data_IF_043654623659
#
_entry.id   IF_043654623659
#
_cell.length_a   1.000
_cell.length_b   1.000
_cell.length_c   1.000
_cell.angle_alpha   90.00
_cell.angle_beta   90.00
_cell.angle_gamma   90.00
#
_symmetry.space_group_name_H-M   'P 1'
#
loop_
_entity.id
_entity.type
_entity.pdbx_description
1 polymer ?
#
# COMPACT_ATOMS: atom_id res chain seq x y z
N UNK A 1 16.12 -18.41 34.48
CA UNK A 1 14.52 -18.16 34.32
C UNK A 1 14.32 -17.59 32.70
N UNK A 2 15.04 -16.40 33.00
CA UNK A 2 14.75 -15.46 31.76
C UNK A 2 15.48 -16.13 30.21
N UNK A 3 16.43 -17.02 30.28
CA UNK A 3 16.67 -18.11 28.49
C UNK A 3 15.45 -19.12 28.49
N UNK A 4 14.48 -19.12 29.58
CA UNK A 4 12.98 -20.30 29.50
C UNK A 4 12.39 -19.12 28.36
N UNK A 5 12.16 -18.34 29.39
CA UNK A 5 10.84 -17.80 28.54
C UNK A 5 11.30 -17.06 27.00
N UNK A 6 12.46 -16.96 26.81
CA UNK A 6 12.99 -16.12 25.66
C UNK A 6 12.89 -17.23 24.59
N UNK A 7 13.39 -18.97 25.40
CA UNK A 7 12.92 -19.68 24.19
C UNK A 7 12.03 -20.39 23.92
N UNK A 8 10.97 -20.21 25.27
CA UNK A 8 9.48 -20.09 25.17
C UNK A 8 8.51 -19.59 24.01
N UNK A 9 8.96 -18.03 24.24
CA UNK A 9 8.67 -16.93 23.10
C UNK A 9 8.93 -17.05 21.67
N UNK A 10 10.27 -17.86 21.44
CA UNK A 10 10.67 -18.10 20.42
C UNK A 10 9.97 -19.48 20.04
N UNK A 11 9.76 -20.25 20.84
CA UNK A 11 9.59 -21.98 20.42
C UNK A 11 7.94 -21.78 19.86
N UNK A 12 7.33 -20.61 20.25
CA UNK A 12 5.71 -20.57 20.23
C UNK A 12 5.29 -19.22 19.02
N UNK A 13 6.33 -18.83 18.92
CA UNK A 13 6.00 -17.91 17.06
C UNK A 13 6.87 -19.14 16.20
N UNK A 14 7.27 -19.83 16.59
CA UNK A 14 7.84 -20.81 15.73
C UNK A 14 7.26 -22.19 15.34
N UNK A 15 6.27 -22.51 16.46
CA UNK A 15 5.23 -23.27 16.26
C UNK A 15 4.08 -22.52 15.45
N UNK A 16 3.92 -21.14 15.90
CA UNK A 16 2.57 -20.64 15.11
C UNK A 16 3.32 -20.56 13.25
N UNK A 17 4.52 -20.54 13.44
CA UNK A 17 4.60 -20.41 11.93
C UNK A 17 4.79 -21.74 11.16
N UNK A 18 5.31 -22.66 12.08
CA UNK A 18 5.35 -24.16 11.56
C UNK A 18 3.47 -24.45 11.36
N UNK A 19 2.37 -23.91 12.31
CA UNK A 19 1.22 -23.88 11.70
C UNK A 19 0.58 -23.15 10.62
N UNK A 20 1.03 -22.25 10.27
CA UNK A 20 0.68 -21.34 8.90
C UNK A 20 1.11 -21.81 7.69
N UNK A 21 2.35 -22.69 7.98
CA UNK A 21 2.97 -23.42 7.08
C UNK A 21 2.13 -24.29 5.62
N UNK A 22 1.28 -24.93 7.04
CA UNK A 22 -0.19 -25.90 6.67
C UNK A 22 -1.09 -25.36 5.64
N UNK A 23 -1.10 -23.74 5.29
CA UNK A 23 -2.33 -23.46 5.13
C UNK A 23 -2.08 -22.97 3.77
N UNK A 24 -1.04 -22.73 2.61
CA UNK A 24 -0.80 -22.11 1.58
C UNK A 24 -0.84 -23.13 1.11
N UNK A 25 -1.03 -24.02 0.33
CA UNK A 25 -0.68 -24.80 -0.22
C UNK A 25 -1.30 -24.18 -2.11
N UNK A 26 -0.44 -24.68 -2.92
CA UNK A 26 -0.49 -23.81 -4.07
C UNK A 26 -2.33 -24.39 -4.42
N UNK A 27 -2.50 -25.72 -4.11
CA UNK A 27 -3.90 -26.10 -4.46
C UNK A 27 -4.87 -25.63 -4.05
N UNK A 28 -4.40 -24.45 -2.85
CA UNK A 28 -6.06 -23.76 -2.46
C UNK A 28 -6.34 -22.09 -3.22
N UNK A 29 -5.31 -22.24 -3.98
CA UNK A 29 -5.88 -21.37 -5.22
C UNK A 29 -6.61 -21.55 -5.73
N UNK A 30 -6.65 -22.37 -6.63
CA UNK A 30 -8.03 -23.25 -7.10
C UNK A 30 -9.57 -23.06 -6.54
N UNK A 31 -9.10 -23.68 -5.40
CA UNK A 31 -10.59 -23.38 -4.35
C UNK A 31 -10.84 -21.86 -3.83
N UNK A 32 -10.12 -20.71 -4.59
CA UNK A 32 -10.46 -19.79 -3.63
C UNK A 32 -11.56 -19.30 -4.47
N UNK A 33 -11.76 -19.26 -5.49
CA UNK A 33 -13.02 -18.90 -6.60
C UNK A 33 -14.44 -19.14 -5.66
N UNK A 34 -14.33 -20.29 -5.38
CA UNK A 34 -15.26 -20.70 -4.52
C UNK A 34 -15.44 -21.00 -2.87
N UNK A 35 -14.83 -20.04 -2.49
CA UNK A 35 -14.29 -20.02 -1.35
C UNK A 35 -15.71 -18.96 -0.57
N UNK A 36 -16.60 -19.62 0.28
CA UNK A 36 -17.73 -18.62 0.96
C UNK A 36 -17.49 -18.31 2.07
N UNK A 37 -16.75 -17.17 1.85
CA UNK A 37 -16.39 -16.40 3.10
C UNK A 37 -17.20 -15.84 3.90
N UNK A 38 -17.38 -16.20 5.35
CA UNK A 38 -18.87 -16.25 6.04
C UNK A 38 -18.96 -14.74 6.52
N UNK A 39 -19.52 -14.36 7.08
CA UNK A 39 -19.41 -12.70 7.85
C UNK A 39 -18.85 -13.06 9.03
N UNK A 40 -18.99 -13.96 10.03
CA UNK A 40 -17.86 -14.44 11.39
C UNK A 40 -16.95 -14.53 11.07
N UNK A 41 -16.65 -15.32 9.33
CA UNK A 41 -14.67 -15.45 9.39
C UNK A 41 -14.09 -14.19 8.61
N UNK A 42 -14.98 -13.36 8.24
CA UNK A 42 -14.31 -11.62 8.17
C UNK A 42 -14.34 -10.87 8.77
N UNK A 43 -14.96 -11.25 10.01
CA UNK A 43 -15.66 -10.46 11.34
C UNK A 43 -13.93 -10.89 12.27
N UNK A 44 -13.84 -12.55 12.36
CA UNK A 44 -12.68 -12.66 12.88
C UNK A 44 -10.99 -12.38 12.59
N UNK A 45 -11.03 -12.18 11.10
CA UNK A 45 -10.02 -11.77 10.13
C UNK A 45 -9.63 -10.69 10.49
N UNK A 46 -10.56 -9.33 10.61
CA UNK A 46 -10.64 -8.29 10.92
C UNK A 46 -9.65 -7.92 12.59
N UNK A 47 -10.20 -8.76 13.84
CA UNK A 47 -9.93 -8.63 14.75
C UNK A 47 -8.55 -9.73 14.64
N UNK A 48 -8.07 -10.76 13.50
CA UNK A 48 -6.87 -10.72 13.63
C UNK A 48 -5.52 -9.94 13.30
N UNK A 49 -6.28 -8.77 11.91
CA UNK A 49 -5.54 -7.71 11.74
C UNK A 49 -5.33 -6.95 12.98
N UNK A 50 -6.29 -6.21 13.57
CA UNK A 50 -6.22 -5.46 14.28
C UNK A 50 -4.90 -5.80 16.00
N UNK A 51 -4.90 -7.28 15.58
CA UNK A 51 -3.71 -7.77 16.54
C UNK A 51 -2.56 -7.90 15.89
N UNK A 52 -2.40 -8.21 14.61
CA UNK A 52 -1.46 -7.64 14.07
C UNK A 52 -0.61 -6.21 14.32
N UNK A 53 -1.55 -5.33 13.97
CA UNK A 53 -1.76 -4.10 13.98
C UNK A 53 -0.97 -3.51 15.27
N UNK A 54 -1.51 -3.75 16.58
CA UNK A 54 -0.99 -3.73 17.56
C UNK A 54 0.36 -4.59 18.11
N UNK A 55 0.24 -5.70 17.19
CA UNK A 55 1.84 -6.46 17.97
C UNK A 55 2.78 -5.68 16.99
N UNK A 56 2.88 -5.79 15.85
CA UNK A 56 3.61 -4.99 14.88
C UNK A 56 4.01 -3.38 14.89
N UNK A 57 3.02 -3.07 16.28
CA UNK A 57 2.89 -1.65 16.52
C UNK A 57 3.54 -0.70 15.31
N UNK A 58 2.27 -0.78 14.39
CA UNK A 58 1.61 0.11 12.93
C UNK A 58 0.96 0.65 13.28
N UNK A 59 -0.50 0.76 13.98
CA UNK A 59 -1.15 0.96 14.56
C UNK A 59 -2.07 0.80 15.70
N UNK A 60 -2.23 1.41 16.70
CA UNK A 60 -2.94 0.92 17.71
C UNK A 60 -3.76 1.61 18.36
N UNK A 61 -5.08 1.80 17.83
CA UNK A 61 -5.78 2.95 18.32
C UNK A 61 -6.42 2.88 19.88
N UNK A 62 -5.82 2.19 20.38
CA UNK A 62 -6.00 1.96 21.80
C UNK A 62 -5.17 2.11 22.84
N UNK A 63 -3.81 2.81 21.91
CA UNK A 63 -3.13 4.06 23.22
C UNK A 63 -3.43 5.17 22.72
N UNK A 64 -2.40 6.06 23.55
CA UNK A 64 -2.77 7.72 23.74
C UNK A 64 -2.06 7.98 22.48
N UNK A 65 -2.19 8.78 21.99
CA UNK A 65 -1.71 9.86 20.57
C UNK A 65 0.41 9.77 21.28
N UNK A 66 -0.25 10.61 22.34
CA UNK A 66 1.99 10.39 22.81
C UNK A 66 2.42 9.11 22.05
N UNK A 67 2.24 7.98 23.07
CA UNK A 67 2.63 7.18 22.51
C UNK A 67 3.23 6.77 20.94
N UNK A 68 2.05 6.53 19.99
CA UNK A 68 1.90 6.91 18.68
C UNK A 68 3.25 8.13 18.11
N UNK A 69 2.86 8.69 18.52
CA UNK A 69 4.73 10.11 18.85
C UNK A 69 5.80 9.66 18.72
N UNK A 70 5.80 8.90 20.38
CA UNK A 70 6.92 9.04 20.72
C UNK A 70 7.29 8.00 19.28
N UNK A 71 6.92 6.49 19.42
CA UNK A 71 7.55 5.16 18.11
C UNK A 71 7.59 5.83 17.03
N UNK A 72 6.97 6.81 16.46
CA UNK A 72 7.21 7.42 14.83
C UNK A 72 8.35 8.13 15.04
N UNK A 73 8.40 9.01 16.42
CA UNK A 73 9.97 10.15 16.74
C UNK A 73 11.06 8.77 17.00
N UNK A 74 10.84 7.90 17.75
CA UNK A 74 11.92 6.87 17.59
C UNK A 74 12.25 6.48 16.39
N UNK A 75 11.58 5.91 15.60
CA UNK A 75 11.41 5.23 13.58
C UNK A 75 12.22 6.75 12.89
N UNK A 76 11.98 7.75 13.20
CA UNK A 76 12.32 8.83 12.43
C UNK A 76 13.94 8.80 13.17
N UNK A 77 13.89 9.65 14.22
CA UNK A 77 15.44 9.18 14.77
C UNK A 77 16.28 8.21 14.12
N UNK A 78 16.08 6.33 14.01
CA UNK A 78 16.70 5.60 13.28
C UNK A 78 16.94 5.99 12.24
N UNK A 79 16.00 6.74 11.71
CA UNK A 79 16.01 6.36 10.01
C UNK A 79 16.99 7.73 9.45
N UNK A 80 17.00 8.49 10.46
CA UNK A 80 18.12 9.94 10.52
C UNK A 80 19.55 9.14 10.52
N UNK A 81 19.38 8.48 11.75
CA UNK A 81 20.79 7.73 11.97
C UNK A 81 21.30 6.56 10.87
N UNK A 82 20.52 6.04 10.22
CA UNK A 82 20.96 4.79 9.36
C UNK A 82 21.38 5.96 8.00
N UNK A 83 20.59 7.14 7.97
CA UNK A 83 20.94 7.81 6.50
C UNK A 83 22.25 8.49 6.89
N UNK A 84 22.43 9.08 8.20
CA UNK A 84 23.88 10.01 8.27
C UNK A 84 24.99 8.69 8.38
N UNK A 85 24.43 7.69 8.68
CA UNK A 85 25.86 6.46 8.55
C UNK A 85 25.81 6.23 7.27
N UNK A 86 24.78 6.32 6.35
CA UNK A 86 24.95 5.97 4.84
C UNK A 86 26.07 7.69 4.18
N UNK A 87 25.73 8.55 4.33
CA UNK A 87 26.37 9.97 4.56
C UNK A 87 27.85 9.74 4.74
N UNK A 88 27.80 9.09 5.72
CA UNK A 88 29.30 8.62 6.53
C UNK A 88 29.90 7.72 5.56
N UNK A 89 29.69 6.58 5.36
CA UNK A 89 30.09 5.58 4.30
C UNK A 89 30.36 5.56 2.80
N UNK A 90 29.51 7.20 2.56
CA UNK A 90 29.49 7.50 1.04
C UNK A 90 30.72 8.51 0.84
N UNK A 91 30.92 9.40 1.67
CA UNK A 91 32.18 10.34 2.02
C UNK A 91 33.36 9.90 2.57
N UNK A 92 33.38 8.69 3.24
CA UNK A 92 34.56 8.42 4.00
C UNK A 92 35.39 7.29 3.07
N UNK A 93 36.31 6.94 2.39
CA UNK A 93 37.43 6.53 2.03
C UNK A 93 37.82 5.43 2.08
N UNK A 94 38.41 5.31 3.81
CA UNK A 94 38.96 4.53 5.17
C UNK A 94 38.24 3.43 4.76
N UNK A 95 38.82 2.22 4.17
CA UNK A 95 38.02 0.82 4.61
C UNK A 95 37.69 0.54 6.04
N UNK A 96 38.40 0.54 6.44
CA UNK A 96 37.97 0.65 8.28
C UNK A 96 37.00 0.56 8.83
N UNK A 97 36.70 2.44 8.19
CA UNK A 97 35.51 3.15 8.91
C UNK A 97 34.58 2.33 8.37
N UNK A 98 34.59 2.53 7.37
CA UNK A 98 33.07 1.80 6.32
C UNK A 98 33.03 0.21 6.80
N UNK A 99 33.66 -0.61 7.17
CA UNK A 99 33.35 -1.80 7.86
C UNK A 99 32.86 -1.85 8.54
N UNK A 100 33.69 -1.06 9.67
CA UNK A 100 33.17 -0.70 11.14
C UNK A 100 32.14 0.05 11.47
N UNK A 101 31.68 0.69 10.28
CA UNK A 101 30.27 1.50 9.83
C UNK A 101 29.09 0.58 9.44
N UNK A 102 29.70 -0.57 8.85
CA UNK A 102 28.55 -1.81 8.63
C UNK A 102 28.19 -1.86 7.12
N UNK A 103 29.23 -1.54 6.24
CA UNK A 103 29.33 -1.77 4.66
C UNK A 103 28.48 -2.66 4.65
N UNK A 104 28.17 -3.23 3.85
CA UNK A 104 27.24 -4.91 3.37
C UNK A 104 28.40 -5.32 2.41
N UNK A 105 29.20 -4.22 1.26
CA UNK A 105 29.56 -4.39 -0.19
C UNK A 105 30.62 -4.04 -0.28
N UNK A 106 31.66 -4.76 0.53
CA UNK A 106 33.17 -4.15 0.44
C UNK A 106 33.69 -4.38 -0.86
N UNK A 107 34.73 -3.71 -1.01
CA UNK A 107 34.35 -2.44 -1.78
C UNK A 107 34.36 -2.65 -3.12
N UNK A 108 34.27 -2.46 -4.23
CA UNK A 108 34.24 -1.23 -5.51
C UNK A 108 33.62 -0.09 -5.46
N UNK A 109 33.84 1.01 -6.09
CA UNK A 109 33.41 1.84 -6.33
C UNK A 109 31.73 1.61 -6.48
N UNK A 110 31.48 0.77 -7.86
CA UNK A 110 30.12 0.66 -7.66
C UNK A 110 29.28 -0.21 -6.44
N UNK A 111 29.72 -0.46 -6.07
CA UNK A 111 29.17 -1.22 -4.99
C UNK A 111 28.78 -0.68 -3.58
N UNK A 112 29.39 0.99 -3.46
CA UNK A 112 28.69 1.84 -2.50
C UNK A 112 27.56 2.27 -2.56
N UNK A 113 26.57 1.93 -3.82
CA UNK A 113 24.92 2.33 -4.17
C UNK A 113 24.47 1.11 -3.72
N UNK A 114 25.01 -0.21 -3.57
CA UNK A 114 24.00 -0.71 -3.06
C UNK A 114 23.48 -0.69 -1.57
N UNK A 115 24.44 -0.03 -1.03
CA UNK A 115 23.66 0.41 0.55
C UNK A 115 22.89 1.70 0.39
N UNK A 116 23.16 2.42 -0.50
CA UNK A 116 21.68 3.13 -0.68
C UNK A 116 20.25 2.57 -1.06
N UNK A 117 20.42 1.19 -2.12
CA UNK A 117 19.20 0.44 -2.62
C UNK A 117 18.68 -0.25 -1.29
N UNK A 118 19.74 -0.71 -0.06
CA UNK A 118 18.97 -1.43 0.60
C UNK A 118 18.28 -0.63 1.62
N UNK A 119 18.77 0.78 1.82
CA UNK A 119 18.11 1.73 2.82
C UNK A 119 17.27 2.64 2.23
N UNK A 120 16.74 2.93 1.08
CA UNK A 120 15.63 3.37 0.37
C UNK A 120 14.71 2.31 0.46
N UNK A 121 14.85 1.43 0.64
CA UNK A 121 13.65 0.29 1.28
C UNK A 121 13.52 0.39 2.74
N UNK A 122 14.01 1.03 3.71
CA UNK A 122 14.15 1.35 5.26
C UNK A 122 13.34 3.01 5.40
N UNK A 123 13.45 3.59 4.52
CA UNK A 123 13.20 5.18 4.50
C UNK A 123 11.65 5.13 4.01
N UNK A 124 11.20 4.74 2.67
CA UNK A 124 10.09 4.86 2.46
C UNK A 124 9.09 4.06 3.09
N UNK A 125 9.24 2.98 4.06
CA UNK A 125 7.34 3.08 4.92
C UNK A 125 7.78 3.27 5.95
N UNK A 126 8.73 4.41 6.35
CA UNK A 126 8.56 5.58 7.64
C UNK A 126 7.56 6.38 7.05
N UNK A 127 7.74 6.86 5.83
CA UNK A 127 6.57 7.70 4.99
C UNK A 127 4.94 7.63 5.69
N UNK A 128 4.71 5.94 5.47
CA UNK A 128 3.33 5.03 6.18
C UNK A 128 3.32 5.75 7.77
N UNK A 129 4.38 5.73 8.57
CA UNK A 129 3.64 5.96 9.64
C UNK A 129 3.87 7.38 10.28
N UNK A 130 4.67 8.42 9.62
CA UNK A 130 4.31 9.55 10.06
C UNK A 130 2.96 10.02 9.09
N UNK A 131 2.36 9.17 8.08
CA UNK A 131 1.06 9.76 7.89
C UNK A 131 0.11 9.05 8.80
N UNK A 132 0.55 7.78 9.37
CA UNK A 132 -0.53 7.64 10.38
C UNK A 132 -0.92 8.61 11.74
N UNK A 133 0.21 9.42 11.70
CA UNK A 133 0.65 10.73 13.07
C UNK A 133 -0.51 11.23 12.75
N UNK A 134 -0.18 11.91 11.57
CA UNK A 134 -0.88 13.27 10.93
C UNK A 134 -2.54 12.53 10.69
N UNK A 135 -3.25 11.42 10.77
CA UNK A 135 -4.26 10.74 10.59
C UNK A 135 -4.95 10.81 11.96
N UNK A 136 -3.89 10.42 12.49
CA UNK A 136 -4.29 10.69 14.21
C UNK A 136 -4.30 11.58 14.79
N UNK A 137 -3.85 12.63 14.24
CA UNK A 137 -3.63 14.28 14.93
C UNK A 137 -4.70 15.05 13.95
N UNK A 138 -5.55 14.52 12.58
CA UNK A 138 -6.63 15.75 12.13
C UNK A 138 -7.56 15.23 12.90
N UNK A 139 -8.71 16.05 12.99
CA UNK A 139 -9.59 16.54 14.12
C UNK A 139 -10.96 15.88 13.08
N UNK A 140 -10.63 15.41 11.81
CA UNK A 140 -11.63 15.13 10.99
C UNK A 140 -11.64 13.65 11.31
N UNK A 141 -13.06 13.22 10.83
CA UNK A 141 -13.48 12.32 10.60
C UNK A 141 -12.56 11.49 9.21
N UNK A 142 -11.92 10.26 9.83
CA UNK A 142 -10.75 9.19 9.18
C UNK A 142 -11.46 8.40 8.34
N UNK A 143 -10.99 8.51 6.89
CA UNK A 143 -11.49 7.73 5.87
C UNK A 143 -11.71 6.09 6.15
N UNK A 144 -10.66 5.69 7.56
CA UNK A 144 -11.00 4.05 7.95
C UNK A 144 -11.94 4.31 8.43
N UNK A 145 -12.90 5.33 8.96
CA UNK A 145 -13.89 5.08 9.45
C UNK A 145 -14.53 4.14 8.69
N UNK A 146 -15.00 4.37 7.61
CA UNK A 146 -15.72 3.63 6.68
C UNK A 146 -15.39 1.93 6.68
N UNK A 147 -14.49 1.63 7.22
CA UNK A 147 -14.18 0.24 7.62
C UNK A 147 -14.65 -0.36 8.86
N UNK A 148 -14.23 0.85 9.85
CA UNK A 148 -15.35 0.81 11.21
C UNK A 148 -16.81 0.36 10.92
N UNK A 149 -17.35 1.43 10.03
CA UNK A 149 -18.78 1.20 9.97
C UNK A 149 -19.23 -0.07 8.97
N UNK A 150 -18.21 -0.68 8.39
CA UNK A 150 -18.91 -1.88 7.72
C UNK A 150 -18.13 -2.59 8.41
N UNK A 151 -17.31 -3.04 9.35
CA UNK A 151 -17.20 -3.77 10.44
C UNK A 151 -18.30 -3.79 11.41
N UNK A 152 -19.15 -3.23 11.89
CA UNK A 152 -20.42 -2.89 12.47
C UNK A 152 -21.74 -2.93 12.00
N UNK A 153 -21.99 -3.47 10.62
CA UNK A 153 -22.49 -3.76 9.54
C UNK A 153 -22.41 -5.38 9.44
N UNK A 154 -21.23 -5.78 9.65
CA UNK A 154 -21.07 -7.51 9.55
C UNK A 154 -21.31 -8.16 11.12
N UNK A 155 -21.79 -7.07 12.32
CA UNK A 155 -22.33 -7.93 13.69
C UNK A 155 -23.50 -7.95 13.29
N UNK A 156 -25.01 -7.03 12.80
CA UNK A 156 -26.13 -6.94 12.34
C UNK A 156 -26.48 -8.46 12.08
N UNK A 157 -27.25 -9.00 12.36
CA UNK A 157 -27.87 -9.96 11.91
C UNK A 157 -28.48 -9.93 10.17
N UNK A 158 -28.98 -8.96 10.09
CA UNK A 158 -29.50 -8.56 8.91
C UNK A 158 -29.13 -6.96 8.17
N UNK A 159 -27.70 -6.92 9.25
CA UNK A 159 -27.01 -5.74 8.59
C UNK A 159 -26.63 -5.58 7.59
N UNK A 160 -27.06 -4.89 6.43
CA UNK A 160 -26.30 -4.94 4.89
C UNK A 160 -25.43 -3.42 5.11
N UNK A 161 -23.82 -3.71 4.23
CA UNK A 161 -23.71 -2.05 4.50
C UNK A 161 -24.59 -1.26 3.13
N UNK A 162 -24.90 0.06 3.53
CA UNK A 162 -25.48 0.72 2.84
C UNK A 162 -24.66 0.98 1.21
N UNK A 163 -23.39 0.77 1.28
CA UNK A 163 -22.41 1.42 0.19
C UNK A 163 -22.25 0.08 -0.58
N UNK A 164 -22.60 -1.17 -0.45
CA UNK A 164 -22.23 -2.64 -0.72
C UNK A 164 -23.07 -3.20 -1.38
N UNK A 165 -24.93 -3.06 -1.19
CA UNK A 165 -25.87 -3.71 -1.33
C UNK A 165 -25.45 -4.95 -2.27
N UNK A 166 -25.27 -4.71 -3.12
CA UNK A 166 -25.48 -6.16 -4.34
C UNK A 166 -23.48 -6.42 -4.59
N UNK A 167 -22.24 -6.02 -4.37
CA UNK A 167 -21.92 -6.36 -4.18
C UNK A 167 -21.18 -7.19 -2.71
N UNK A 168 -21.48 -6.83 -1.73
CA UNK A 168 -21.04 -6.99 -0.08
C UNK A 168 -19.97 -8.75 -0.30
N UNK A 169 -20.62 -9.63 -1.07
CA UNK A 169 -20.13 -11.14 -1.00
C UNK A 169 -18.58 -10.77 -1.50
N UNK A 170 -19.16 -10.20 -2.82
CA UNK A 170 -17.93 -9.95 -3.81
C UNK A 170 -16.62 -9.06 -2.55
N UNK A 171 -16.72 -8.37 -2.12
CA UNK A 171 -15.83 -7.67 -1.44
C UNK A 171 -15.25 -7.99 -0.05
N UNK A 172 -16.34 -9.00 0.16
CA UNK A 172 -15.95 -10.03 1.85
C UNK A 172 -14.97 -10.62 1.53
N UNK A 173 -15.28 -10.73 0.03
CA UNK A 173 -13.92 -12.19 -0.16
C UNK A 173 -12.62 -11.73 -0.55
N UNK A 174 -12.62 -10.54 -1.01
CA UNK A 174 -11.23 -9.53 -1.32
C UNK A 174 -10.82 -9.20 -0.30
N UNK A 175 -11.60 -8.53 0.39
CA UNK A 175 -10.93 -8.11 1.90
C UNK A 175 -10.36 -9.44 2.73
N UNK A 176 -10.89 -10.42 2.92
CA UNK A 176 -10.39 -11.49 3.54
C UNK A 176 -9.22 -11.92 3.11
N UNK A 177 -9.38 -11.83 1.85
CA UNK A 177 -8.04 -12.37 1.32
C UNK A 177 -6.77 -11.92 0.93
N UNK A 178 -7.16 -10.11 1.44
CA UNK A 178 -6.22 -8.99 1.29
C UNK A 178 -6.01 -9.24 3.24
N UNK A 179 -6.78 -9.26 4.05
CA UNK A 179 -5.87 -9.06 5.29
C UNK A 179 -5.32 -10.70 5.12
N UNK A 180 -5.56 -11.54 4.88
CA UNK A 180 -4.41 -13.06 5.14
C UNK A 180 -3.18 -12.62 4.42
N UNK A 181 -3.11 -11.55 3.57
CA UNK A 181 -1.99 -11.46 2.69
C UNK A 181 -0.82 -10.46 3.38
N UNK A 182 -1.62 -9.16 3.78
CA UNK A 182 -1.15 -7.66 4.43
C UNK A 182 -0.32 -9.03 5.47
N UNK A 183 -0.48 -10.00 6.30
CA UNK A 183 -0.37 -10.37 8.08
C UNK A 183 1.38 -11.01 6.97
N UNK A 184 1.11 -11.76 5.91
CA UNK A 184 2.45 -12.72 5.75
C UNK A 184 3.48 -11.80 4.70
N UNK A 185 2.77 -10.63 3.98
CA UNK A 185 3.89 -10.01 2.93
C UNK A 185 5.47 -9.15 4.12
N UNK A 186 5.16 -8.65 5.05
CA UNK A 186 5.93 -8.25 5.71
C UNK A 186 7.45 -8.77 5.89
N UNK A 187 6.86 -10.17 6.56
CA UNK A 187 7.94 -11.16 6.53
C UNK A 187 8.09 -11.70 5.46
N UNK A 188 7.92 -11.85 4.42
CA UNK A 188 8.84 -12.35 3.09
C UNK A 188 9.49 -11.19 2.56
N UNK A 189 9.05 -10.22 2.58
CA UNK A 189 10.25 -8.91 1.80
C UNK A 189 11.48 -8.90 2.91
N UNK A 190 11.51 -8.92 4.37
CA UNK A 190 12.70 -8.87 5.49
C UNK A 190 13.04 -9.88 5.06
N UNK A 191 12.39 -10.97 5.20
CA UNK A 191 13.08 -12.52 5.37
C UNK A 191 14.30 -12.61 3.65
N UNK A 192 13.46 -11.62 2.47
CA UNK A 192 14.42 -12.09 1.30
C UNK A 192 15.36 -10.48 1.64
N UNK A 193 15.18 -9.53 1.94
CA UNK A 193 16.15 -8.83 2.43
C UNK A 193 17.40 -8.90 2.66
N UNK A 194 17.33 -9.63 4.25
CA UNK A 194 18.06 -10.48 4.83
C UNK A 194 18.95 -11.81 4.74
N UNK A 195 18.37 -12.49 3.65
CA UNK A 195 18.88 -13.77 3.15
C UNK A 195 19.92 -13.04 1.65
N UNK A 196 19.58 -11.86 1.61
CA UNK A 196 20.38 -11.62 0.39
C UNK A 196 21.63 -10.61 1.49
N UNK A 197 21.17 -10.12 1.78
CA UNK A 197 22.98 -9.00 2.96
C UNK A 197 23.89 -10.66 3.72
N UNK A 198 22.96 -11.61 4.32
CA UNK A 198 23.80 -12.48 4.76
C UNK A 198 24.55 -12.94 3.41
N UNK A 199 24.23 -13.56 2.49
CA UNK A 199 24.94 -14.18 1.15
C UNK A 199 25.98 -13.01 1.03
N UNK A 200 25.41 -11.97 1.33
CA UNK A 200 26.38 -10.85 0.64
C UNK A 200 27.72 -10.78 1.73
N UNK A 201 27.65 -10.96 2.86
CA UNK A 201 28.47 -10.73 3.79
C UNK A 201 29.04 -11.96 4.17
N UNK A 202 28.41 -13.56 3.72
CA UNK A 202 29.29 -14.30 3.81
C UNK A 202 30.39 -14.28 2.42
N UNK A 203 30.36 -14.05 1.72
CA UNK A 203 31.11 -14.18 0.71
C UNK A 203 31.96 -13.46 0.82
N UNK A 204 31.60 -11.79 0.84
CA UNK A 204 32.75 -10.77 1.02
C UNK A 204 33.92 -10.60 2.10
N UNK A 205 33.68 -11.37 3.25
CA UNK A 205 33.96 -11.30 4.50
C UNK A 205 34.90 -12.54 4.86
N UNK A 206 36.42 -12.23 4.68
CA UNK A 206 37.71 -13.50 4.90
C UNK A 206 37.75 -13.59 6.57
N UNK A 207 37.19 -12.50 6.97
CA UNK A 207 38.00 -12.46 9.00
C UNK A 207 36.70 -12.34 9.81
N UNK A 208 37.06 -13.30 10.99
CA UNK A 208 35.43 -13.98 11.81
C UNK A 208 35.18 -12.86 12.81
N UNK A 209 36.16 -12.14 12.67
CA UNK A 209 35.63 -10.79 13.64
C UNK A 209 34.39 -9.45 12.95
N UNK A 210 35.49 -9.48 11.58
CA UNK A 210 34.54 -8.78 11.10
C UNK A 210 33.00 -9.49 10.49
N UNK A 211 32.79 -10.42 9.66
CA UNK A 211 31.78 -11.55 9.88
C UNK A 211 30.96 -11.40 11.06
N UNK A 212 31.44 -11.24 12.62
CA UNK A 212 30.57 -11.50 13.90
C UNK A 212 30.02 -10.39 14.15
N UNK A 213 30.59 -9.09 13.68
CA UNK A 213 30.20 -7.67 13.90
C UNK A 213 28.83 -7.34 12.52
N UNK A 214 29.09 -7.91 11.63
CA UNK A 214 28.13 -7.95 10.51
C UNK A 214 27.06 -8.72 10.40
N UNK A 215 27.21 -9.69 11.45
CA UNK A 215 26.14 -10.19 11.49
C UNK A 215 25.01 -9.47 13.04
N UNK A 216 25.94 -9.47 13.58
CA UNK A 216 25.28 -7.96 14.91
C UNK A 216 24.21 -6.99 14.36
N UNK A 217 25.00 -6.36 13.18
CA UNK A 217 24.57 -5.01 11.81
C UNK A 217 23.16 -6.02 11.67
N UNK A 218 23.08 -6.96 11.13
CA UNK A 218 21.89 -7.64 10.39
C UNK A 218 21.13 -7.63 11.06
N UNK A 219 21.24 -8.21 12.34
CA UNK A 219 20.17 -8.88 13.75
C UNK A 219 19.66 -7.44 13.55
N UNK A 220 20.21 -6.28 14.17
CA UNK A 220 19.84 -4.90 14.34
C UNK A 220 18.92 -4.09 13.51
N UNK A 221 19.37 -4.44 11.98
CA UNK A 221 18.20 -4.01 10.79
C UNK A 221 17.08 -5.17 10.75
N UNK A 222 17.31 -6.10 10.84
CA UNK A 222 16.20 -7.13 10.61
C UNK A 222 14.94 -6.33 11.49
N UNK A 223 15.63 -6.03 12.90
CA UNK A 223 14.26 -5.76 13.49
C UNK A 223 13.52 -4.11 13.32
N UNK A 224 14.22 -2.74 12.80
CA UNK A 224 14.10 -1.99 12.44
C UNK A 224 13.65 -1.74 11.46
N UNK A 225 14.24 -2.77 10.14
CA UNK A 225 13.15 -2.86 8.75
C UNK A 225 12.08 -3.49 9.18
N UNK A 226 11.74 -4.78 9.82
CA UNK A 226 10.41 -5.50 9.84
C UNK A 226 9.29 -4.22 10.84
N UNK A 227 9.41 -3.06 11.56
CA UNK A 227 8.77 -2.60 11.88
C UNK A 227 8.27 -1.65 10.68
N UNK A 228 9.55 -0.74 10.00
CA UNK A 228 8.90 0.31 9.15
C UNK A 228 8.90 -0.44 8.25
N UNK A 229 8.52 -1.41 7.38
CA UNK A 229 8.25 -2.32 6.43
C UNK A 229 6.78 -2.74 6.53
N UNK A 230 6.73 -3.28 7.69
CA UNK A 230 5.46 -3.63 7.89
C UNK A 230 4.14 -2.35 7.75
N UNK A 231 4.87 -1.75 8.00
CA UNK A 231 3.76 -0.05 8.26
C UNK A 231 3.80 0.44 6.78
N UNK A 232 4.50 -0.07 5.98
CA UNK A 232 4.35 0.57 4.64
C UNK A 232 3.74 -0.18 3.57
N UNK A 233 3.92 -1.34 4.12
CA UNK A 233 2.78 -2.66 3.38
C UNK A 233 1.78 -2.34 4.10
N UNK A 234 1.65 -2.35 5.30
CA UNK A 234 0.09 -2.09 5.77
C UNK A 234 -0.78 -0.65 4.96
N UNK A 235 0.09 0.05 5.13
CA UNK A 235 0.00 1.39 4.22
C UNK A 235 -0.99 1.22 2.84
N UNK A 236 -0.03 0.51 1.94
CA UNK A 236 -0.43 -0.16 0.50
C UNK A 236 -1.64 -0.86 1.07
N UNK A 237 -1.62 -1.84 1.84
CA UNK A 237 -3.16 -3.01 1.99
C UNK A 237 -4.36 -1.65 2.34
N UNK A 238 -4.16 -0.74 2.87
CA UNK A 238 -5.15 0.05 3.50
C UNK A 238 -5.81 0.66 1.65
N UNK A 239 -4.75 1.14 1.16
CA UNK A 239 -4.95 1.96 -0.40
C UNK A 239 -5.84 0.72 -0.92
N UNK A 240 -5.40 -0.38 -1.16
CA UNK A 240 -5.91 -1.61 -2.24
C UNK A 240 -7.03 -1.92 -1.36
N UNK A 241 -7.35 -1.64 -0.49
CA UNK A 241 -8.64 -2.29 -0.15
C UNK A 241 -9.65 -0.64 0.03
N UNK A 242 -9.22 0.61 -0.21
CA UNK A 242 -10.18 1.53 -0.16
C UNK A 242 -10.36 1.65 -1.68
N UNK A 243 -9.47 1.05 -3.01
CA UNK A 243 -9.65 1.20 -4.15
C UNK A 243 -10.72 0.23 -4.32
N UNK A 244 -10.43 -1.30 -3.93
CA UNK A 244 -11.70 -2.28 -3.82
C UNK A 244 -13.22 -1.81 -3.17
N UNK A 245 -13.04 -1.32 -2.27
CA UNK A 245 -14.42 -0.84 -1.44
C UNK A 245 -15.05 -0.03 -2.81
N UNK A 246 -14.45 0.94 -3.20
CA UNK A 246 -14.82 1.85 -4.26
C UNK A 246 -15.53 1.75 -5.29
N UNK A 247 -14.65 0.48 -5.82
CA UNK A 247 -15.19 -0.31 -7.19
C UNK A 247 -16.06 -0.88 -6.68
N UNK A 248 -16.74 -1.50 -5.70
CA UNK A 248 -17.96 -2.24 -5.11
C UNK A 248 -18.98 -1.66 -4.86
N UNK A 249 -18.74 -0.75 -4.19
CA UNK A 249 -19.83 0.63 -4.24
C UNK A 249 -19.99 1.12 -5.56
N UNK A 250 -19.60 1.32 -6.77
CA UNK A 250 -19.80 2.10 -7.50
C UNK A 250 -20.66 1.21 -8.16
N UNK A 251 -19.87 0.06 -8.39
CA UNK A 251 -20.87 -1.27 -9.26
C UNK A 251 -21.97 -1.33 -8.21
N UNK A 252 -22.39 -1.52 -7.21
CA UNK A 252 -23.61 -1.26 -6.46
C UNK A 252 -24.87 -0.50 -6.91
N UNK A 253 -24.31 0.57 -6.46
CA UNK A 253 -25.02 1.74 -7.39
C UNK A 253 -25.28 1.79 -8.98
N UNK A 254 -24.43 1.08 -9.65
CA UNK A 254 -24.41 1.20 -11.03
C UNK A 254 -25.65 0.12 -11.24
N UNK A 255 -25.83 -0.75 -10.34
CA UNK A 255 -27.17 -2.30 -10.36
C UNK A 255 -28.38 -1.16 -9.96
N UNK A 256 -28.04 -0.52 -8.85
CA UNK A 256 -29.11 0.14 -7.90
C UNK A 256 -29.83 1.13 -9.13
N UNK A 257 -29.04 1.97 -9.96
CA UNK A 257 -29.55 2.81 -10.77
C UNK A 257 -30.15 2.52 -11.94
N UNK A 258 -29.60 1.04 -12.41
CA UNK A 258 -30.48 0.25 -13.62
C UNK A 258 -32.01 0.13 -13.28
N UNK A 259 -32.04 -0.60 -11.66
CA UNK A 259 -33.38 -0.60 -11.16
C UNK A 259 -34.05 0.23 -11.21
N UNK A 260 -33.58 1.27 -10.67
CA UNK A 260 -34.55 2.21 -10.59
C UNK A 260 -35.06 3.49 -11.72
N UNK A 261 -34.59 2.69 -13.36
CA UNK A 261 -35.14 2.92 -14.38
C UNK A 261 -35.99 2.08 -14.89
N UNK A 262 -36.30 1.12 -14.19
CA UNK A 262 -37.85 0.52 -14.34
C UNK A 262 -39.01 0.58 -13.36
N UNK A 263 -40.50 0.72 -13.99
CA UNK A 263 -41.23 1.55 -13.55
C UNK A 263 -41.95 0.65 -12.23
N UNK A 264 -41.43 -0.73 -12.47
CA UNK A 264 -41.66 -1.34 -11.31
C UNK A 264 -41.17 -1.29 -9.72
N UNK A 265 -40.03 -0.76 -10.05
CA UNK A 265 -39.10 -0.80 -8.82
C UNK A 265 -38.88 0.80 -8.17
N UNK A 266 -39.21 1.50 -8.95
CA UNK A 266 -39.12 3.13 -9.08
C UNK A 266 -40.04 3.34 -7.37
N UNK A 267 -40.00 3.99 -6.50
CA UNK A 267 -40.41 4.32 -5.23
C UNK A 267 -39.50 5.99 -4.71
N UNK A 268 -40.01 6.64 -4.49
CA UNK A 268 -39.32 7.87 -3.77
C UNK A 268 -38.20 7.35 -2.84
N UNK A 269 -38.64 6.28 -1.69
CA UNK A 269 -37.45 5.83 -0.94
C UNK A 269 -36.50 5.51 -1.56
N UNK A 270 -36.39 4.16 -2.48
CA UNK A 270 -35.34 3.79 -3.54
C UNK A 270 -34.55 5.11 -3.74
N UNK A 271 -35.45 6.09 -4.71
CA UNK A 271 -34.62 7.06 -5.04
C UNK A 271 -33.81 8.13 -4.40
N UNK A 272 -34.43 8.51 -3.09
CA UNK A 272 -33.81 9.41 -1.79
C UNK A 272 -32.69 8.27 -1.10
N UNK A 273 -32.30 7.03 -1.38
CA UNK A 273 -31.38 5.94 -0.92
C UNK A 273 -30.34 6.21 -1.84
N UNK A 274 -30.40 5.86 -3.25
CA UNK A 274 -30.19 6.00 -4.16
C UNK A 274 -29.20 7.28 -4.34
N UNK A 275 -29.55 8.61 -4.33
CA UNK A 275 -28.49 9.85 -4.45
C UNK A 275 -27.98 10.08 -3.29
N UNK A 276 -28.37 9.37 -1.94
CA UNK A 276 -27.79 9.84 -0.61
C UNK A 276 -26.30 8.74 -0.36
N UNK A 277 -26.40 7.08 -1.13
CA UNK A 277 -25.18 6.71 -1.59
C UNK A 277 -23.97 7.14 -2.52
N UNK A 278 -24.83 7.71 -3.39
CA UNK A 278 -24.22 8.09 -4.46
C UNK A 278 -23.12 9.86 -3.77
N UNK A 279 -24.08 10.41 -3.40
CA UNK A 279 -23.10 11.58 -2.41
C UNK A 279 -22.08 10.75 -1.00
N UNK A 280 -22.30 9.73 -0.73
CA UNK A 280 -21.66 9.34 0.74
C UNK A 280 -20.36 8.66 -0.04
N UNK A 281 -20.27 8.11 -1.71
CA UNK A 281 -18.98 7.12 -1.81
C UNK A 281 -18.81 9.00 -2.68
N UNK A 282 -18.93 9.88 -2.94
CA UNK A 282 -18.25 11.21 -3.32
C UNK A 282 -16.82 11.55 -2.52
N UNK A 283 -18.08 11.93 -1.53
CA UNK A 283 -17.38 12.44 -0.05
C UNK A 283 -16.26 11.58 0.33
N UNK A 284 -16.63 10.38 0.20
CA UNK A 284 -15.32 9.53 0.72
C UNK A 284 -14.52 9.42 -0.26
N UNK A 285 -14.58 9.62 -1.00
CA UNK A 285 -13.36 9.35 -2.41
C UNK A 285 -12.97 10.47 -2.26
N UNK A 286 -13.37 11.83 -2.06
CA UNK A 286 -12.55 13.17 -1.47
C UNK A 286 -12.04 13.62 -0.59
N UNK A 287 -12.52 12.49 0.79
CA UNK A 287 -11.56 12.49 1.81
C UNK A 287 -10.52 11.78 2.20
N UNK A 288 -10.49 10.80 1.23
CA UNK A 288 -9.16 10.04 0.75
C UNK A 288 -7.75 10.96 0.41
N UNK A 289 -8.61 11.32 -0.65
CA UNK A 289 -7.47 12.30 -2.01
C UNK A 289 -7.00 13.18 -0.85
N UNK A 290 -7.67 14.04 0.07
CA UNK A 290 -7.51 14.86 1.09
C UNK A 290 -6.59 14.58 1.91
N UNK A 291 -6.96 13.60 2.30
CA UNK A 291 -6.20 12.94 3.93
C UNK A 291 -4.72 12.05 2.65
N UNK A 292 -4.77 11.84 1.61
CA UNK A 292 -3.40 10.77 0.96
C UNK A 292 -2.70 11.73 -0.07
N UNK A 293 -3.17 12.88 0.00
CA UNK A 293 -2.12 13.42 -1.61
C UNK A 293 -1.14 13.77 -0.88
N UNK A 294 -0.28 14.43 -0.04
CA UNK A 294 0.78 14.44 -0.14
C UNK A 294 1.55 12.97 -0.11
N UNK A 295 1.16 12.04 0.61
CA UNK A 295 1.79 11.07 0.81
C UNK A 295 2.09 10.48 -0.74
N UNK A 296 0.88 10.49 -1.26
CA UNK A 296 0.71 9.57 -2.85
C UNK A 296 2.14 10.48 -3.60
N UNK A 297 1.90 11.47 -3.73
CA UNK A 297 2.53 12.78 -4.39
C UNK A 297 4.18 12.15 -4.11
N UNK A 298 4.62 11.87 -2.30
CA UNK A 298 6.02 11.84 -1.65
C UNK A 298 6.39 10.68 -2.66
N UNK A 299 5.35 9.39 -2.23
CA UNK A 299 5.67 7.90 -2.80
C UNK A 299 5.66 7.69 -4.34
N UNK A 300 5.11 8.67 -5.24
CA UNK A 300 4.97 8.76 -6.48
C UNK A 300 6.40 8.77 -7.15
N UNK A 301 6.33 10.07 -6.40
CA UNK A 301 8.18 10.94 -7.13
C UNK A 301 9.20 9.82 -6.67
N UNK A 302 8.88 9.49 -5.40
CA UNK A 302 10.01 8.31 -4.65
C UNK A 302 10.55 6.99 -5.65
N UNK A 303 8.83 6.48 -6.00
CA UNK A 303 9.55 5.44 -6.52
C UNK A 303 9.82 5.62 -7.72
N UNK A 304 9.50 6.58 -8.75
CA UNK A 304 9.52 6.90 -10.34
C UNK A 304 10.88 7.06 -10.28
N UNK A 305 11.40 8.21 -9.31
CA UNK A 305 13.30 8.24 -9.04
C UNK A 305 13.66 6.68 -8.81
N UNK A 306 13.43 5.90 -8.28
CA UNK A 306 14.42 5.24 -7.92
C UNK A 306 13.98 3.56 -8.85
N UNK A 307 12.76 3.91 -9.47
CA UNK A 307 12.59 3.14 -10.40
C UNK A 307 13.83 2.84 -11.67
N UNK A 308 14.25 4.21 -12.10
CA UNK A 308 14.96 4.59 -13.55
C UNK A 308 16.13 4.57 -12.81
N UNK A 309 16.71 4.72 -11.39
CA UNK A 309 17.84 5.03 -10.80
C UNK A 309 17.75 3.19 -11.00
N UNK A 310 17.80 2.14 -10.38
CA UNK A 310 17.36 1.12 -10.21
C UNK A 310 17.79 0.16 -11.80
N UNK A 311 17.26 1.23 -12.51
CA UNK A 311 17.42 0.16 -14.21
C UNK A 311 18.68 0.79 -14.82
N UNK A 312 19.14 2.05 -14.71
CA UNK A 312 19.93 2.41 -14.92
C UNK A 312 21.13 1.97 -14.43
N UNK A 313 21.42 1.60 -13.14
CA UNK A 313 22.06 1.07 -12.54
C UNK A 313 22.81 -0.69 -12.83
N UNK A 314 21.36 -1.34 -13.04
CA UNK A 314 21.11 -2.81 -13.95
C UNK A 314 21.70 -2.99 -14.93
N UNK A 315 21.37 -1.33 -15.89
CA UNK A 315 22.00 -1.62 -17.55
C UNK A 315 23.15 -0.87 -17.65
N UNK A 316 23.80 -0.13 -17.75
CA UNK A 316 25.19 0.52 -17.04
C UNK A 316 26.27 -0.21 -16.39
N UNK A 317 25.89 -1.12 -15.51
CA UNK A 317 27.13 -1.00 -14.48
C UNK A 317 27.42 -3.19 -14.74
N UNK A 318 28.50 -3.82 -14.90
CA UNK A 318 28.80 -4.97 -14.74
C UNK A 318 29.20 -4.91 -13.03
N UNK A 319 28.03 -6.04 -12.54
CA UNK A 319 28.54 -6.31 -10.85
C UNK A 319 28.84 -7.67 -10.95
N UNK A 320 30.35 -8.08 -10.31
CA UNK A 320 31.06 -9.14 -10.09
C UNK A 320 30.64 -10.04 -9.42
N UNK A 321 28.93 -9.75 -8.50
CA UNK A 321 28.19 -10.86 -8.04
C UNK A 321 27.34 -10.60 -8.85
N UNK A 322 26.28 -11.90 -8.75
CA UNK A 322 25.19 -12.12 -9.24
C UNK A 322 24.14 -11.81 -7.82
N UNK A 323 24.40 -12.10 -6.89
CA UNK A 323 23.53 -11.76 -5.94
C UNK A 323 23.45 -10.11 -6.01
N UNK A 324 24.16 -8.98 -6.38
CA UNK A 324 23.82 -7.74 -6.23
C UNK A 324 22.72 -7.64 -7.37
N UNK A 325 23.00 -7.98 -8.66
CA UNK A 325 21.97 -8.09 -9.85
C UNK A 325 20.29 -8.96 -9.08
N UNK A 326 20.61 -9.77 -8.26
CA UNK A 326 19.10 -10.36 -8.14
C UNK A 326 18.50 -9.82 -6.98
N UNK A 327 19.01 -8.76 -6.25
CA UNK A 327 18.57 -7.96 -5.17
C UNK A 327 18.01 -6.37 -5.92
N UNK A 328 19.08 -6.00 -7.07
CA UNK A 328 18.82 -4.85 -7.50
C UNK A 328 17.09 -5.19 -8.34
N UNK A 329 17.24 -6.11 -8.73
CA UNK A 329 15.82 -7.15 -9.93
C UNK A 329 14.84 -7.02 -8.76
N UNK A 330 15.05 -7.49 -8.12
CA UNK A 330 13.93 -7.91 -6.22
C UNK A 330 12.98 -6.01 -6.12
N UNK A 331 14.52 -5.21 -5.87
CA UNK A 331 13.83 -4.31 -5.38
C UNK A 331 12.87 -3.75 -6.40
N UNK A 332 13.64 -3.68 -7.97
CA UNK A 332 13.13 -2.92 -8.96
C UNK A 332 11.62 -3.59 -9.01
N UNK A 333 11.56 -4.90 -9.15
CA UNK A 333 10.15 -5.26 -8.56
C UNK A 333 9.01 -4.70 -8.50
N UNK A 334 9.38 -5.02 -7.32
CA UNK A 334 9.08 -4.19 -5.76
C UNK A 334 8.03 -3.16 -6.10
N UNK A 335 9.15 -2.06 -6.79
CA UNK A 335 8.75 -0.53 -6.76
C UNK A 335 8.00 -0.43 -7.46
N UNK A 336 7.65 -1.72 -9.22
CA UNK A 336 7.08 -1.52 -9.97
C UNK A 336 5.48 -1.51 -9.81
N UNK A 337 5.78 -2.88 -9.13
CA UNK A 337 4.13 -3.66 -8.45
C UNK A 337 3.31 -2.32 -8.16
N UNK A 338 4.25 -1.68 -6.44
CA UNK A 338 3.72 -0.61 -5.94
C UNK A 338 3.09 0.11 -6.65
N UNK A 339 3.92 1.22 -8.09
CA UNK A 339 3.54 2.16 -8.51
C UNK A 339 2.14 1.55 -9.49
N UNK A 340 2.99 0.99 -10.48
CA UNK A 340 1.83 -0.12 -11.36
C UNK A 340 0.55 -0.41 -11.01
N UNK A 341 0.31 -1.14 -9.41
CA UNK A 341 -0.79 -1.44 -8.68
C UNK A 341 -1.55 0.06 -8.45
N UNK A 342 -1.09 1.24 -7.96
CA UNK A 342 -1.46 2.20 -7.51
C UNK A 342 -2.31 2.76 -8.62
N UNK A 343 -1.34 2.99 -9.66
CA UNK A 343 -2.20 3.55 -10.81
C UNK A 343 -3.48 2.79 -11.46
N UNK A 344 -3.35 1.45 -11.56
CA UNK A 344 -4.65 0.84 -12.20
C UNK A 344 -5.08 0.30 -11.06
N UNK A 345 -5.40 0.64 -10.12
CA UNK A 345 -6.49 0.76 -8.60
C UNK A 345 -7.28 2.08 -9.09
N UNK A 346 -6.26 3.40 -9.38
CA UNK A 346 -6.98 4.48 -9.67
C UNK A 346 -7.57 4.72 -10.65
N UNK A 347 -6.71 4.43 -12.03
CA UNK A 347 -7.71 4.27 -13.16
C UNK A 347 -8.95 3.30 -13.34
N UNK A 348 -8.84 2.22 -12.56
CA UNK A 348 -9.82 1.43 -12.76
C UNK A 348 -11.75 1.84 -11.60
N UNK A 349 -11.02 2.86 -10.48
CA UNK A 349 -12.40 3.76 -9.92
C UNK A 349 -12.74 4.58 -11.06
N UNK A 350 -11.41 4.90 -11.81
CA UNK A 350 -11.73 6.68 -12.41
C UNK A 350 -12.50 5.91 -14.11
N UNK A 351 -12.74 4.41 -14.48
CA UNK A 351 -13.20 3.74 -15.21
C UNK A 351 -14.67 3.47 -14.36
N UNK A 352 -14.78 3.02 -13.68
CA UNK A 352 -16.09 2.90 -12.75
C UNK A 352 -16.66 3.84 -12.32
N UNK A 353 -16.34 4.85 -12.09
CA UNK A 353 -17.03 6.41 -11.73
C UNK A 353 -17.84 6.72 -13.72
N UNK A 354 -16.91 6.76 -14.52
CA UNK A 354 -17.30 7.28 -15.81
C UNK A 354 -18.72 6.22 -15.91
N UNK A 355 -18.37 4.83 -15.84
CA UNK A 355 -19.41 4.82 -15.74
C UNK A 355 -20.90 4.58 -15.22
N UNK A 356 -21.00 5.09 -13.76
CA UNK A 356 -21.51 5.37 -12.88
C UNK A 356 -22.36 6.75 -13.94
N UNK A 357 -21.29 7.96 -14.29
CA UNK A 357 -21.98 9.02 -14.78
C UNK A 357 -23.02 8.63 -15.73
N UNK A 358 -22.47 7.62 -16.77
CA UNK A 358 -23.11 6.83 -17.73
C UNK A 358 -24.45 6.47 -17.64
N UNK A 359 -24.39 5.60 -16.86
CA UNK A 359 -25.87 4.69 -15.79
C UNK A 359 -27.05 6.89 -15.24
N UNK A 360 -26.05 7.05 -14.47
CA UNK A 360 -27.31 8.28 -14.20
C UNK A 360 -27.38 9.04 -15.88
N UNK A 361 -26.70 9.74 -16.48
CA UNK A 361 -27.36 10.11 -17.91
C UNK A 361 -28.37 9.17 -18.12
N UNK A 362 -28.32 8.00 -18.40
CA UNK A 362 -29.13 7.15 -18.93
C UNK A 362 -30.83 7.07 -18.39
N UNK A 363 -30.99 7.82 -17.13
CA UNK A 363 -31.79 7.45 -16.59
C UNK A 363 -33.04 8.63 -17.00
N UNK A 364 -33.92 7.71 -18.27
CA UNK A 364 -34.84 8.79 -18.29
C UNK A 364 -35.95 8.41 -17.52
N UNK A 365 -35.93 9.60 -16.70
CA UNK A 365 -37.12 9.74 -15.54
C UNK A 365 -38.45 9.96 -16.77
N UNK A 366 -39.00 8.81 -17.15
CA UNK A 366 -40.16 9.33 -18.21
C UNK A 366 -41.63 8.93 -17.38
N UNK A 367 -41.10 9.66 -15.98
CA UNK A 367 -42.73 9.47 -15.16
C UNK A 367 -43.91 10.31 -15.32
N UNK A 368 -44.62 9.87 -16.60
CA UNK A 368 -45.70 10.62 -16.72
C UNK A 368 -46.55 12.11 -15.80
N UNK A 369 -46.99 13.00 -15.89
CA UNK A 369 -47.13 13.97 -15.30
C UNK A 369 -47.04 14.30 -14.53
N UNK A 370 -45.99 13.84 -13.45
CA UNK A 370 -45.46 14.26 -11.75
C UNK A 370 -43.80 14.76 -12.38
N UNK A 371 -43.67 15.80 -12.73
CA UNK A 371 -42.45 15.80 -12.49
C UNK A 371 -42.18 16.85 -10.68
N UNK A 372 -41.57 15.74 -10.31
CA UNK A 372 -40.62 16.29 -8.96
C UNK A 372 -39.61 17.16 -9.10
N UNK A 373 -39.49 17.90 -9.62
CA UNK A 373 -38.39 19.16 -10.23
C UNK A 373 -37.28 19.00 -9.08
N UNK A 374 -37.16 18.37 -8.03
CA UNK A 374 -36.56 18.22 -7.33
C UNK A 374 -35.51 16.65 -7.77
N UNK A 375 -36.06 15.37 -8.27
CA UNK A 375 -35.33 15.09 -8.11
C UNK A 375 -34.58 15.03 -9.78
N UNK A 376 -35.27 15.87 -10.80
CA UNK A 376 -34.54 16.68 -12.24
C UNK A 376 -33.20 17.16 -11.45
N UNK A 377 -33.42 18.09 -10.49
CA UNK A 377 -32.31 18.73 -9.84
C UNK A 377 -31.15 18.39 -8.98
N UNK A 378 -31.28 16.97 -8.10
CA UNK A 378 -30.72 16.24 -7.76
C UNK A 378 -30.20 15.66 -8.92
N UNK A 379 -30.74 15.18 -10.01
CA UNK A 379 -29.38 14.58 -10.90
C UNK A 379 -29.16 15.18 -11.76
N UNK A 380 -29.09 16.92 -12.07
CA UNK A 380 -28.45 17.78 -12.60
C UNK A 380 -27.68 18.10 -11.74
N UNK A 381 -27.41 18.15 -10.53
CA UNK A 381 -26.21 18.46 -9.39
C UNK A 381 -25.36 18.02 -9.36
N UNK A 382 -25.60 16.08 -9.40
CA UNK A 382 -25.05 15.07 -9.47
C UNK A 382 -23.94 14.88 -10.56
N UNK A 383 -24.79 14.95 -11.96
CA UNK A 383 -23.92 14.81 -12.85
C UNK A 383 -23.07 16.24 -13.04
N UNK A 384 -23.28 17.23 -12.55
CA UNK A 384 -22.24 18.00 -12.85
C UNK A 384 -21.37 18.00 -12.02
N UNK A 385 -22.01 17.09 -10.44
CA UNK A 385 -20.53 16.78 -9.60
C UNK A 385 -19.82 16.35 -10.43
N UNK A 386 -19.68 14.95 -10.83
CA UNK A 386 -19.27 13.74 -11.03
C UNK A 386 -18.48 14.71 -12.04
N UNK A 387 -18.88 15.43 -13.41
CA UNK A 387 -18.07 16.14 -14.43
C UNK A 387 -17.49 17.19 -14.13
N UNK A 388 -18.02 17.86 -13.41
CA UNK A 388 -17.11 19.17 -12.78
C UNK A 388 -16.18 18.90 -11.91
N UNK A 389 -15.97 17.75 -11.07
CA UNK A 389 -14.81 17.27 -10.30
C UNK A 389 -13.92 16.34 -10.69
N UNK A 390 -14.70 15.30 -12.09
CA UNK A 390 -13.89 14.08 -11.86
C UNK A 390 -13.78 13.30 -10.30
N UNK A 391 -14.59 12.98 -10.27
CA UNK A 391 -14.92 11.89 -9.10
C UNK A 391 -13.77 11.00 -9.15
N UNK A 392 -12.45 10.57 -8.57
CA UNK A 392 -11.80 9.19 -8.73
C UNK A 392 -10.50 9.52 -7.71
N UNK A 393 -9.39 8.92 -7.57
CA UNK A 393 -8.14 9.30 -7.34
C UNK A 393 -7.49 9.79 -8.13
N UNK A 394 -6.21 10.83 -6.83
CA UNK A 394 -5.67 11.83 -7.44
C UNK A 394 -3.96 11.28 -6.76
N UNK A 395 -2.91 11.76 -7.79
CA UNK A 395 -1.61 12.04 -7.13
C UNK A 395 -1.88 13.18 -6.66
N UNK A 396 -1.65 13.61 -5.46
CA UNK A 396 -1.55 14.86 -4.46
C UNK A 396 -2.84 15.98 -4.59
N UNK A 397 -3.75 15.25 -5.46
CA UNK A 397 -4.96 16.12 -5.83
C UNK A 397 -4.97 17.04 -6.82
N UNK A 398 -3.76 16.37 -7.59
CA UNK A 398 -3.32 17.50 -8.71
C UNK A 398 -3.58 16.91 -10.10
N UNK A 399 -3.05 15.13 -9.96
CA UNK A 399 -2.74 14.59 -11.16
C UNK A 399 -4.62 13.63 -11.22
N UNK A 400 -5.48 13.20 -11.83
CA UNK A 400 -6.61 12.23 -11.75
C UNK A 400 -6.28 10.84 -12.13
N UNK A 401 -6.01 10.11 -11.38
CA UNK A 401 -5.58 9.17 -11.99
C UNK A 401 -6.85 8.29 -12.65
N UNK A 402 -6.41 8.27 -14.22
CA UNK A 402 -6.85 7.62 -15.55
C UNK A 402 -5.64 6.27 -16.38
N UNK A 403 -6.63 6.02 -17.15
CA UNK A 403 -6.14 4.92 -17.97
C UNK A 403 -4.72 5.55 -18.86
N UNK A 404 -5.05 6.74 -19.19
CA UNK A 404 -3.40 7.34 -19.58
C UNK A 404 -2.42 7.29 -18.75
N UNK A 405 -2.48 7.67 -17.75
CA UNK A 405 -1.69 7.99 -16.75
C UNK A 405 -0.73 6.61 -16.36
N UNK A 406 -0.83 5.77 -16.87
CA UNK A 406 0.03 4.40 -17.07
C UNK A 406 0.74 4.28 -18.20
N UNK A 407 0.25 4.64 -18.90
CA UNK A 407 1.22 4.67 -20.25
C UNK A 407 2.36 6.47 -20.20
N UNK A 408 1.71 7.14 -19.62
CA UNK A 408 2.68 8.72 -19.06
C UNK A 408 3.26 8.34 -18.57
N UNK A 409 3.20 7.57 -17.40
CA UNK A 409 4.85 7.51 -16.27
C UNK A 409 5.45 6.33 -16.61
N UNK A 410 4.91 5.52 -17.95
CA UNK A 410 6.09 4.39 -18.41
C UNK A 410 6.94 5.78 -19.48
N UNK A 411 6.30 6.28 -20.16
CA UNK A 411 6.89 7.04 -21.31
C UNK A 411 7.97 7.96 -20.45
N UNK A 412 7.28 8.59 -19.52
CA UNK A 412 8.28 9.59 -18.90
C UNK A 412 9.42 8.79 -17.90
N UNK A 413 9.14 7.51 -17.02
CA UNK A 413 10.32 7.10 -16.68
C UNK A 413 11.35 6.54 -18.00
N UNK A 414 10.96 5.83 -19.38
CA UNK A 414 11.37 6.17 -20.17
C UNK A 414 12.34 6.83 -20.77
N UNK A 415 11.77 8.26 -20.92
CA UNK A 415 12.30 9.27 -21.48
C UNK A 415 13.47 9.88 -20.73
N UNK A 416 13.33 9.66 -19.53
CA UNK A 416 13.89 10.24 -18.32
C UNK A 416 15.61 9.40 -18.10
N UNK A 417 15.29 7.76 -18.31
CA UNK A 417 16.30 7.38 -18.54
C UNK A 417 16.53 7.45 -19.53
N UNK A 418 16.53 7.41 -20.86
CA UNK A 418 17.38 7.84 -22.28
C UNK A 418 18.19 9.41 -22.09
N UNK A 419 17.48 9.99 -21.04
CA UNK A 419 18.47 11.30 -20.75
C UNK A 419 19.42 11.62 -19.65
N UNK A 420 19.70 10.49 -18.81
CA UNK A 420 20.58 10.20 -17.86
C UNK A 420 21.94 9.08 -18.77
N UNK A 421 21.14 8.33 -19.44
CA UNK A 421 22.46 7.74 -19.98
C UNK A 421 22.89 8.42 -21.71
N UNK A 422 21.63 9.57 -22.06
CA UNK A 422 22.78 10.46 -23.08
C UNK A 422 23.60 11.55 -22.78
N UNK A 423 23.14 11.81 -21.18
CA UNK A 423 24.01 13.24 -20.38
C UNK A 423 25.32 12.47 -20.01
N UNK A 424 25.42 11.19 -19.64
CA UNK A 424 26.84 10.69 -19.15
C UNK A 424 27.78 9.88 -20.18
N UNK A 425 27.15 9.47 -21.44
CA UNK A 425 27.57 9.66 -22.47
C UNK A 425 28.66 10.57 -22.81
N UNK A 426 27.81 11.75 -22.96
CA UNK A 426 28.25 13.10 -23.15
C UNK A 426 29.48 13.18 -22.71
N UNK A 427 29.97 12.93 -21.45
CA UNK A 427 30.52 13.57 -20.14
C UNK A 427 32.15 12.02 -20.48
N UNK A 428 31.43 11.27 -20.62
CA UNK A 428 32.45 10.47 -21.36
C UNK A 428 33.61 10.60 -22.78
N UNK A 429 32.92 11.15 -23.31
CA UNK A 429 33.56 11.49 -24.63
C UNK A 429 34.30 12.87 -24.39
#
# INVERSE_FOLDING_TARGET
MARFILSYYCYSKMKNIKNIRFGFSIKSISKFSNLNVTKSDLLRAIDDLEHFERSTRTFDRSKSFQYFQLQSLIILLLNIMLAMKFLLLSITDSETIRLYAGDIFVSSSETKVLNYFCHMGAIMPCMGKIFLLYLNQSERKSFLDIFVEYKESLKGPDAESSLLSTRENLFRKQYYFLIKSCNYAPFVVVSFLLIAHTSMVTINYSSLKLYIMQIIHIAILGVVYYNSIASGIWFIFILVLAALFACNSIDSLITECSKLTSFTHYTWANALSFYHKSNLISNWLDCINMQFAWIFIVAYVYLAFHNILIFFYLTQFKFGYFGVRVFLIFINVLTLTVLYSCNYLGALVGQKTSLLHLAFYRISIDTGNLFDIKVALKKLHFLEQIQARKIGFYIGNYIYLDNNNMLLLTLECGSLYLLFCSNINRNNQ
#
